data_IF_146718508528
#
_entry.id   IF_146718508528
#
_cell.length_a   1.000
_cell.length_b   1.000
_cell.length_c   1.000
_cell.angle_alpha   90.00
_cell.angle_beta   90.00
_cell.angle_gamma   90.00
#
_symmetry.space_group_name_H-M   'P 1'
#
loop_
_entity.id
_entity.type
_entity.pdbx_description
1 polymer ?
#
# COMPACT_ATOMS: atom_id res chain seq x y z
N UNK A 1 52.01 -33.65 3.91
CA UNK A 1 51.57 -34.19 5.27
C UNK A 1 50.17 -33.56 5.60
N UNK A 2 49.44 -34.80 5.25
CA UNK A 2 47.75 -34.16 5.51
C UNK A 2 47.11 -34.12 6.74
N UNK A 3 46.01 -33.56 7.02
CA UNK A 3 45.60 -33.05 8.23
C UNK A 3 45.28 -34.92 8.71
N UNK A 4 45.47 -34.48 10.22
CA UNK A 4 45.33 -35.64 10.63
C UNK A 4 44.17 -36.15 11.03
N UNK A 5 43.38 -37.42 11.06
CA UNK A 5 41.86 -38.15 11.40
C UNK A 5 41.20 -36.87 12.36
N UNK A 6 41.97 -36.44 13.46
CA UNK A 6 41.50 -35.26 14.47
C UNK A 6 41.28 -34.23 13.86
N UNK A 7 41.76 -33.65 13.24
CA UNK A 7 41.99 -32.45 12.23
C UNK A 7 40.61 -32.74 11.29
N UNK A 8 40.37 -33.23 10.53
CA UNK A 8 39.20 -33.43 9.58
C UNK A 8 37.96 -33.59 10.44
N UNK A 9 37.99 -34.41 11.95
CA UNK A 9 37.03 -34.41 12.73
C UNK A 9 36.53 -33.17 12.82
N UNK A 10 37.47 -32.12 13.44
CA UNK A 10 37.04 -30.74 14.13
C UNK A 10 36.97 -30.05 13.03
N UNK A 11 36.97 -30.00 11.49
CA UNK A 11 36.85 -29.14 10.60
C UNK A 11 35.69 -29.39 9.95
N UNK A 12 35.05 -30.88 10.51
CA UNK A 12 33.88 -31.21 9.97
C UNK A 12 32.97 -30.69 11.17
N UNK A 13 33.20 -30.56 12.48
CA UNK A 13 32.08 -30.13 13.54
C UNK A 13 32.24 -28.40 13.13
N UNK A 14 33.19 -27.61 13.22
CA UNK A 14 32.81 -26.17 12.81
C UNK A 14 32.87 -25.89 11.51
N UNK A 15 32.58 -26.35 10.31
CA UNK A 15 31.71 -26.16 9.43
C UNK A 15 30.15 -26.41 9.18
N UNK A 16 29.83 -27.78 10.84
CA UNK A 16 28.19 -27.85 10.94
C UNK A 16 28.05 -26.61 12.33
N UNK A 17 28.54 -26.31 12.88
CA UNK A 17 28.02 -24.92 13.70
C UNK A 17 28.24 -24.12 13.06
N UNK A 18 28.67 -23.62 11.97
CA UNK A 18 28.92 -22.70 11.08
C UNK A 18 27.21 -22.35 10.38
N UNK A 19 27.24 -23.79 10.04
CA UNK A 19 26.11 -24.07 8.76
C UNK A 19 24.71 -23.33 9.84
N UNK A 20 24.82 -24.47 11.11
CA UNK A 20 23.65 -24.06 11.95
C UNK A 20 23.61 -22.46 12.44
N UNK A 21 24.76 -22.05 12.25
CA UNK A 21 24.26 -20.23 12.83
C UNK A 21 24.12 -19.59 11.82
N UNK A 22 24.66 -19.95 10.33
CA UNK A 22 23.92 -19.52 8.49
C UNK A 22 22.72 -19.70 9.10
N UNK A 23 21.93 -20.85 9.22
CA UNK A 23 20.59 -20.79 9.25
C UNK A 23 19.86 -20.30 10.00
N UNK A 24 20.22 -20.26 11.72
CA UNK A 24 19.11 -19.70 13.04
C UNK A 24 19.53 -17.94 12.18
N UNK A 25 20.23 -17.26 12.05
CA UNK A 25 20.50 -16.05 11.29
C UNK A 25 19.69 -15.95 9.82
N UNK A 26 19.81 -16.70 8.73
CA UNK A 26 18.61 -16.70 7.72
C UNK A 26 17.42 -16.50 8.11
N UNK A 27 17.02 -17.64 9.75
CA UNK A 27 15.32 -17.79 10.12
C UNK A 27 15.23 -16.33 10.60
N UNK A 28 16.02 -15.17 11.69
CA UNK A 28 16.04 -14.16 12.25
C UNK A 28 15.42 -13.19 11.22
N UNK A 29 16.17 -13.54 9.85
CA UNK A 29 16.00 -12.32 8.82
C UNK A 29 15.09 -12.22 8.16
N UNK A 30 14.21 -13.74 8.23
CA UNK A 30 13.11 -13.78 7.52
C UNK A 30 11.64 -13.11 8.39
N UNK A 31 11.94 -13.20 9.32
CA UNK A 31 11.04 -13.39 10.45
C UNK A 31 11.29 -11.91 10.01
N UNK A 32 11.72 -11.08 10.84
CA UNK A 32 12.33 -9.67 10.51
C UNK A 32 11.47 -8.77 9.49
N UNK A 33 11.88 -9.59 8.61
CA UNK A 33 11.49 -9.15 7.02
C UNK A 33 10.04 -8.97 6.87
N UNK A 34 9.46 -10.85 7.32
CA UNK A 34 8.08 -10.75 7.19
C UNK A 34 7.47 -9.60 7.92
N UNK A 35 7.45 -9.06 9.39
CA UNK A 35 7.36 -8.37 10.25
C UNK A 35 7.15 -7.24 9.83
N UNK A 36 8.26 -6.61 8.86
CA UNK A 36 8.09 -4.88 8.21
C UNK A 36 7.06 -5.58 6.97
N UNK A 37 7.22 -6.34 6.25
CA UNK A 37 6.13 -5.79 5.13
C UNK A 37 5.25 -6.24 5.41
N UNK A 38 4.91 -7.09 6.74
CA UNK A 38 3.12 -6.86 7.43
C UNK A 38 2.96 -5.17 7.89
N UNK A 39 3.45 -4.70 8.31
CA UNK A 39 3.48 -3.13 9.21
C UNK A 39 3.81 -2.13 7.57
N UNK A 40 4.60 -2.58 6.53
CA UNK A 40 4.17 -1.46 5.54
C UNK A 40 3.26 -1.93 4.91
N UNK A 41 2.17 -2.63 5.22
CA UNK A 41 0.98 -3.05 4.12
C UNK A 41 -0.09 -2.52 5.32
N UNK A 42 -0.22 -2.38 6.45
CA UNK A 42 -0.83 -2.10 7.52
C UNK A 42 -1.28 -0.74 7.22
N UNK A 43 0.05 -0.08 7.15
CA UNK A 43 0.24 1.56 6.91
C UNK A 43 -0.31 1.69 5.76
N UNK A 44 -0.11 1.24 4.36
CA UNK A 44 -0.91 1.45 3.53
C UNK A 44 -2.03 1.25 3.03
N UNK A 45 -3.03 0.61 3.80
CA UNK A 45 -4.13 0.02 4.39
C UNK A 45 -4.53 1.80 4.57
N UNK A 46 -3.91 2.11 6.10
CA UNK A 46 -4.95 3.29 7.04
C UNK A 46 -4.35 4.45 6.00
N UNK A 47 -3.40 4.84 5.14
CA UNK A 47 -2.98 5.94 4.18
C UNK A 47 -3.68 6.23 2.73
N UNK A 48 -4.17 5.03 2.60
CA UNK A 48 -4.56 5.30 1.09
C UNK A 48 -6.54 5.60 1.86
N UNK A 49 -7.29 4.87 2.77
CA UNK A 49 -8.39 4.93 3.41
C UNK A 49 -8.16 6.31 3.74
N UNK A 50 -7.44 7.01 4.72
CA UNK A 50 -7.25 8.12 4.64
C UNK A 50 -7.30 9.62 3.60
N UNK A 51 -6.44 9.02 2.53
CA UNK A 51 -6.56 9.73 0.83
C UNK A 51 -7.77 9.74 0.50
N UNK A 52 -8.71 8.25 0.25
CA UNK A 52 -10.16 8.18 0.14
C UNK A 52 -11.00 9.21 0.64
N UNK A 53 -11.21 9.50 2.11
CA UNK A 53 -11.38 10.21 3.05
C UNK A 53 -11.68 12.18 2.58
N UNK A 54 -10.35 12.04 2.38
CA UNK A 54 -10.17 13.55 2.01
C UNK A 54 -10.86 13.79 0.68
N UNK A 55 -10.59 13.21 -0.55
CA UNK A 55 -11.10 13.20 -1.78
C UNK A 55 -12.26 12.86 -1.65
N UNK A 56 -12.95 12.54 -0.99
CA UNK A 56 -14.61 12.00 -0.77
C UNK A 56 -14.95 13.30 -0.43
N UNK A 57 -14.35 14.30 0.59
CA UNK A 57 -14.99 15.63 1.03
C UNK A 57 -14.67 16.38 0.12
N UNK A 58 -13.63 16.29 -0.93
CA UNK A 58 -13.37 17.18 -2.31
C UNK A 58 -14.44 16.99 -2.81
N UNK A 59 -14.51 16.01 -3.55
CA UNK A 59 -15.93 15.72 -4.49
C UNK A 59 -17.29 16.43 -4.07
N UNK A 60 -17.52 16.22 -2.66
CA UNK A 60 -18.71 16.79 -1.73
C UNK A 60 -19.06 18.29 -2.18
N UNK A 61 -17.41 18.51 -1.47
CA UNK A 61 -17.51 20.09 -1.73
C UNK A 61 -17.31 20.87 -3.04
N UNK A 62 -17.05 19.91 -4.00
CA UNK A 62 -16.88 20.48 -5.83
C UNK A 62 -18.51 20.27 -6.17
N UNK A 63 -19.12 19.15 -6.21
CA UNK A 63 -20.59 19.28 -6.34
C UNK A 63 -21.39 20.21 -5.81
N UNK A 64 -21.30 20.42 -4.38
CA UNK A 64 -22.13 22.22 -3.91
C UNK A 64 -21.23 23.74 -4.77
N UNK A 65 -20.28 23.40 -5.33
CA UNK A 65 -20.07 24.61 -6.10
C UNK A 65 -20.30 24.14 -7.74
N UNK A 66 -20.70 23.39 -8.22
CA UNK A 66 -21.46 22.96 -9.23
C UNK A 66 -22.57 23.29 -9.59
N UNK A 67 -23.58 22.95 -8.45
CA UNK A 67 -24.44 23.20 -8.00
C UNK A 67 -24.86 24.82 -7.91
N UNK A 68 -24.14 25.69 -7.00
CA UNK A 68 -24.15 26.56 -7.01
C UNK A 68 -24.02 27.58 -7.67
N UNK A 69 -22.52 27.19 -9.27
CA UNK A 69 -22.36 27.82 -10.50
C UNK A 69 -23.78 27.56 -11.26
N UNK A 70 -24.45 26.12 -11.32
CA UNK A 70 -25.46 26.23 -12.32
C UNK A 70 -26.85 27.12 -11.63
N UNK A 71 -26.68 27.24 -10.40
CA UNK A 71 -28.12 28.31 -9.65
C UNK A 71 -27.74 29.84 -10.44
N UNK A 72 -26.65 30.03 -10.08
CA UNK A 72 -25.90 31.34 -10.61
C UNK A 72 -26.69 31.73 -12.01
N UNK A 73 -26.20 30.90 -13.27
CA UNK A 73 -26.52 30.94 -14.32
C UNK A 73 -27.54 31.10 -14.74
N UNK A 74 -28.58 29.80 -14.12
CA UNK A 74 -29.93 30.16 -14.37
C UNK A 74 -31.03 31.74 -14.06
N UNK A 75 -30.03 32.07 -12.77
CA UNK A 75 -30.63 33.51 -12.21
C UNK A 75 -30.08 34.82 -13.15
N UNK A 76 -29.28 34.35 -14.16
CA UNK A 76 -28.56 35.06 -15.12
C UNK A 76 -27.28 36.12 -14.57
N UNK A 77 -26.64 35.78 -13.36
CA UNK A 77 -25.76 36.54 -12.54
C UNK A 77 -24.40 36.13 -12.97
N UNK A 78 -24.44 35.06 -13.35
CA UNK A 78 -22.75 34.61 -14.37
C UNK A 78 -22.85 33.99 -15.59
N UNK A 79 -21.96 33.32 -15.93
CA UNK A 79 -21.43 32.93 -16.96
C UNK A 79 -21.84 31.72 -17.28
N UNK A 80 -22.13 30.94 -18.31
CA UNK A 80 -21.86 29.53 -18.79
C UNK A 80 -20.95 28.79 -18.67
N UNK A 81 -19.90 29.50 -18.73
CA UNK A 81 -17.71 29.26 -18.40
C UNK A 81 -17.93 28.47 -17.18
N UNK A 82 -18.63 29.57 -15.88
CA UNK A 82 -18.23 29.44 -14.96
C UNK A 82 -18.80 27.21 -14.11
N UNK A 83 -20.22 27.27 -14.79
CA UNK A 83 -20.64 26.24 -14.53
C UNK A 83 -19.55 25.41 -15.27
N UNK A 84 -19.45 25.17 -16.40
CA UNK A 84 -18.62 24.43 -17.13
C UNK A 84 -17.31 24.04 -16.59
N UNK A 85 -16.64 25.10 -15.80
CA UNK A 85 -15.10 24.99 -15.06
C UNK A 85 -15.28 24.11 -13.65
N UNK A 86 -16.41 24.55 -13.06
CA UNK A 86 -16.91 23.58 -12.12
C UNK A 86 -17.32 22.09 -12.47
N UNK A 87 -17.98 22.22 -12.86
CA UNK A 87 -18.20 20.39 -13.53
C UNK A 87 -16.99 19.80 -13.99
N UNK A 88 -15.79 20.38 -14.36
CA UNK A 88 -14.81 20.17 -14.76
C UNK A 88 -14.09 19.58 -13.88
N UNK A 89 -13.68 20.55 -13.07
CA UNK A 89 -13.19 20.11 -11.80
C UNK A 89 -13.72 19.27 -10.62
N UNK A 90 -15.36 18.84 -10.44
CA UNK A 90 -15.85 17.94 -9.89
C UNK A 90 -14.99 16.73 -10.60
N UNK A 91 -15.60 16.60 -11.92
CA UNK A 91 -15.44 15.56 -12.57
C UNK A 91 -13.59 14.84 -12.65
N UNK A 92 -13.19 15.87 -12.74
CA UNK A 92 -11.74 15.38 -12.39
C UNK A 92 -11.31 14.95 -10.82
N UNK A 93 -12.06 15.76 -10.01
CA UNK A 93 -12.00 15.03 -8.89
C UNK A 93 -12.63 13.78 -8.06
N UNK A 94 -13.92 13.30 -8.86
CA UNK A 94 -14.62 12.32 -9.05
C UNK A 94 -13.68 11.01 -9.65
N UNK A 95 -12.84 11.46 -10.36
CA UNK A 95 -11.92 10.46 -11.20
C UNK A 95 -10.80 10.16 -10.32
N UNK A 96 -10.32 11.15 -9.53
CA UNK A 96 -9.50 10.85 -8.40
C UNK A 96 -9.76 10.11 -7.48
N UNK A 97 -10.76 10.11 -6.78
CA UNK A 97 -11.45 9.50 -5.89
C UNK A 97 -11.61 8.03 -6.14
N UNK A 98 -12.12 8.18 -7.53
CA UNK A 98 -12.08 6.52 -7.86
C UNK A 98 -10.91 5.31 -8.19
N UNK A 99 -9.25 6.62 -8.25
CA UNK A 99 -8.44 5.80 -8.67
C UNK A 99 -7.73 5.87 -6.85
N UNK A 100 -8.47 6.23 -6.24
CA UNK A 100 -8.26 6.11 -4.69
C UNK A 100 -8.07 4.86 -4.04
N UNK A 101 -9.73 4.40 -4.40
CA UNK A 101 -10.38 3.65 -3.89
C UNK A 101 -10.26 2.41 -4.16
N UNK A 102 -9.96 2.14 -6.25
CA UNK A 102 -8.93 1.37 -6.67
C UNK A 102 -7.59 1.16 -6.19
N UNK A 103 -6.33 2.02 -5.07
CA UNK A 103 -5.34 2.09 -4.47
C UNK A 103 -5.82 1.64 -2.82
N UNK A 104 -6.74 2.17 -2.30
CA UNK A 104 -7.04 1.35 -1.17
C UNK A 104 -7.45 0.13 -1.09
N UNK A 105 -8.43 -0.98 -2.41
CA UNK A 105 -8.16 -1.81 -2.48
C UNK A 105 -7.13 -2.85 -2.92
N UNK A 106 -6.66 -2.20 -3.83
CA UNK A 106 -5.04 -3.40 -3.81
C UNK A 106 -4.55 -3.00 -2.43
N UNK A 107 -4.36 -2.68 -2.25
CA UNK A 107 -3.55 -2.01 -0.45
C UNK A 107 -3.93 -3.05 0.83
N UNK A 108 -5.28 -3.60 0.66
CA UNK A 108 -5.70 -4.50 1.35
C UNK A 108 -5.59 -5.82 0.97
N UNK A 109 -5.80 -5.74 -0.51
CA UNK A 109 -5.26 -7.13 -1.21
C UNK A 109 -3.53 -7.77 -0.98
N UNK A 110 -2.58 -6.33 -0.91
CA UNK A 110 -1.84 -6.37 -0.12
C UNK A 110 -1.24 -7.09 0.93
N UNK A 111 -2.13 -6.27 1.63
CA UNK A 111 -2.12 -6.80 3.45
C UNK A 111 -2.07 -8.42 3.60
N UNK A 112 -3.29 -8.73 3.08
CA UNK A 112 -3.69 -9.66 2.75
C UNK A 112 -2.80 -11.43 2.91
N UNK A 113 -2.22 -10.30 1.24
CA UNK A 113 -1.08 -11.09 0.95
C UNK A 113 0.10 -11.60 2.21
N UNK A 114 0.51 -9.90 2.40
CA UNK A 114 2.15 -9.74 3.82
C UNK A 114 1.45 -10.96 4.84
N UNK A 115 0.25 -10.93 5.27
CA UNK A 115 0.07 -11.73 6.57
C UNK A 115 -0.09 -13.26 5.89
N UNK A 116 0.30 -13.76 4.99
CA UNK A 116 0.34 -15.05 4.46
C UNK A 116 -0.76 -15.62 3.66
N UNK A 117 -1.56 -14.84 3.03
CA UNK A 117 -2.61 -15.40 2.59
C UNK A 117 -2.22 -16.41 1.29
N UNK A 118 -0.96 -16.04 1.17
CA UNK A 118 -0.36 -17.10 -0.01
C UNK A 118 -0.28 -18.75 0.46
N UNK A 119 0.17 -18.83 1.79
CA UNK A 119 0.64 -20.12 1.94
C UNK A 119 -0.46 -20.73 2.09
N UNK A 120 -1.31 -21.29 1.34
CA UNK A 120 -2.67 -22.58 0.97
C UNK A 120 -2.68 -22.71 -0.55
N UNK A 121 -2.00 -22.25 -1.27
CA UNK A 121 -1.89 -22.43 -3.02
C UNK A 121 -1.50 -23.40 -3.33
N UNK A 122 -0.67 -24.13 -2.16
CA UNK A 122 -0.08 -25.18 -2.95
C UNK A 122 -0.56 -26.72 -1.97
#
# INVERSE_FOLDING_TARGET
>A
MGPSPGGRLANAARTADARAEQSRLRFEQTVLQAFREASDALVAVRTTRDQRVAQQSQVVALRKGAELADIRYRGGVSSYLEVLDAQRQLFSAELGLSQTQLLELSSVVGLYRALGGSWRMD
#
